data_IF_319189991837
#
_entry.id   IF_319189991837
#
_cell.length_a   1.000
_cell.length_b   1.000
_cell.length_c   1.000
_cell.angle_alpha   90.00
_cell.angle_beta   90.00
_cell.angle_gamma   90.00
#
_symmetry.space_group_name_H-M   'P 1'
#
loop_
_entity.id
_entity.type
_entity.pdbx_description
1 polymer ?
#
# COMPACT_ATOMS: atom_id res chain seq x y z
N UNK A 1 25.91 -7.91 -25.15
CA UNK A 1 26.18 -10.20 -25.06
C UNK A 1 27.59 -10.24 -24.52
N UNK A 2 28.25 -9.38 -24.04
CA UNK A 2 29.41 -9.07 -23.91
C UNK A 2 30.15 -10.11 -22.43
N UNK A 3 29.56 -9.35 -21.01
CA UNK A 3 29.75 -9.86 -20.05
C UNK A 3 29.31 -11.22 -19.87
N UNK A 4 28.34 -12.09 -19.86
CA UNK A 4 28.45 -13.69 -20.12
C UNK A 4 29.55 -14.70 -20.41
N UNK A 5 30.14 -14.42 -21.54
CA UNK A 5 31.47 -14.78 -22.57
C UNK A 5 32.67 -14.78 -20.91
N UNK A 6 33.01 -13.66 -20.41
CA UNK A 6 34.13 -13.26 -19.61
C UNK A 6 33.90 -14.00 -18.48
N UNK A 7 32.51 -13.92 -17.87
CA UNK A 7 32.59 -14.85 -16.13
C UNK A 7 32.77 -16.62 -16.58
N UNK A 8 32.19 -16.88 -17.79
CA UNK A 8 32.46 -18.17 -18.51
C UNK A 8 34.32 -18.19 -18.66
N UNK A 9 34.55 -17.38 -19.28
CA UNK A 9 35.99 -17.75 -19.40
C UNK A 9 37.30 -17.97 -18.08
N UNK A 10 36.23 -17.27 -17.29
CA UNK A 10 37.15 -16.74 -15.34
C UNK A 10 36.97 -18.08 -15.09
N UNK A 11 35.66 -18.87 -15.06
CA UNK A 11 35.05 -19.55 -14.32
C UNK A 11 35.92 -21.15 -14.74
N UNK A 12 36.13 -21.02 -16.58
CA UNK A 12 36.98 -22.16 -16.55
C UNK A 12 38.73 -21.97 -16.28
N UNK A 13 39.01 -21.21 -16.68
CA UNK A 13 40.47 -21.16 -16.18
C UNK A 13 40.44 -21.67 -14.45
N UNK A 14 39.66 -20.84 -13.64
CA UNK A 14 39.63 -21.44 -11.74
C UNK A 14 39.33 -22.83 -12.06
N UNK A 15 38.70 -23.21 -13.04
CA UNK A 15 37.94 -24.67 -12.59
C UNK A 15 39.36 -25.84 -13.02
N UNK A 16 39.46 -25.45 -14.38
CA UNK A 16 41.13 -26.13 -14.73
C UNK A 16 42.34 -25.28 -13.74
N UNK A 17 42.33 -24.62 -13.31
CA UNK A 17 43.46 -24.65 -12.11
C UNK A 17 42.95 -25.21 -10.79
N UNK A 18 42.02 -25.35 -10.56
CA UNK A 18 41.24 -26.48 -9.36
C UNK A 18 41.42 -28.14 -10.22
N UNK A 19 41.45 -28.30 -10.75
CA UNK A 19 41.80 -29.82 -11.53
C UNK A 19 43.13 -29.63 -11.91
N UNK A 20 43.85 -29.34 -12.08
CA UNK A 20 45.46 -29.16 -11.80
C UNK A 20 45.97 -29.73 -10.77
N UNK A 21 45.66 -28.53 -9.54
CA UNK A 21 45.82 -28.56 -8.32
C UNK A 21 45.55 -30.11 -7.84
N UNK A 22 44.09 -30.73 -7.81
CA UNK A 22 43.84 -31.89 -7.64
C UNK A 22 45.08 -32.94 -8.53
N UNK A 23 44.35 -32.87 -9.70
CA UNK A 23 45.21 -33.80 -10.61
C UNK A 23 46.58 -34.30 -9.73
N UNK A 24 47.85 -33.05 -9.18
CA UNK A 24 48.91 -32.89 -8.99
C UNK A 24 49.37 -33.10 -7.54
N UNK A 25 47.58 -32.83 -6.90
CA UNK A 25 47.90 -33.50 -5.27
C UNK A 25 46.99 -35.06 -5.31
N UNK A 26 46.49 -35.69 -6.09
CA UNK A 26 46.38 -36.67 -6.40
C UNK A 26 47.39 -37.36 -6.64
N UNK A 27 48.19 -37.34 -7.94
CA UNK A 27 49.61 -37.83 -8.03
C UNK A 27 50.56 -37.78 -7.00
N UNK A 28 50.80 -36.93 -7.00
CA UNK A 28 51.36 -36.76 -5.43
C UNK A 28 51.27 -37.62 -4.28
N UNK A 29 49.75 -37.78 -3.46
CA UNK A 29 49.18 -38.60 -2.88
C UNK A 29 49.42 -40.24 -3.77
N UNK A 30 49.21 -40.29 -4.32
CA UNK A 30 49.36 -41.64 -5.02
C UNK A 30 50.84 -42.24 -5.23
N UNK A 31 51.40 -41.55 -5.52
CA UNK A 31 53.11 -41.21 -5.18
C UNK A 31 53.93 -41.75 -3.96
N UNK A 32 53.48 -41.13 -2.91
CA UNK A 32 53.80 -41.26 -1.17
C UNK A 32 53.31 -42.51 -0.47
N UNK A 33 51.71 -42.74 -0.98
CA UNK A 33 50.93 -43.62 -0.73
C UNK A 33 51.82 -45.21 -1.07
N UNK A 34 52.00 -44.92 -2.45
CA UNK A 34 52.71 -45.85 -3.12
C UNK A 34 54.11 -46.77 -2.20
N UNK A 35 55.13 -45.11 -2.49
CA UNK A 35 56.09 -45.44 -1.75
C UNK A 35 56.09 -46.20 0.00
N UNK A 36 55.21 -45.40 0.52
CA UNK A 36 54.88 -45.87 2.16
C UNK A 36 54.71 -47.33 1.76
N UNK A 37 53.83 -47.73 1.20
CA UNK A 37 53.55 -49.36 1.08
C UNK A 37 54.49 -50.25 0.22
N UNK A 38 55.38 -49.53 -0.13
CA UNK A 38 56.09 -50.15 -0.55
C UNK A 38 57.35 -50.38 0.28
N UNK A 39 57.63 -49.65 0.87
CA UNK A 39 58.86 -49.39 1.94
C UNK A 39 58.44 -49.84 3.48
N UNK A 40 56.84 -50.17 3.69
CA UNK A 40 56.46 -51.32 4.58
C UNK A 40 56.26 -52.73 4.12
N UNK A 41 56.12 -52.81 2.63
CA UNK A 41 56.81 -54.32 2.51
C UNK A 41 58.42 -55.11 2.25
N UNK A 42 59.09 -53.95 2.76
CA UNK A 42 60.78 -54.65 2.84
C UNK A 42 61.27 -54.47 4.06
N UNK A 43 59.96 -54.46 4.93
CA UNK A 43 60.64 -54.87 6.71
C UNK A 43 59.60 -55.67 7.28
N UNK A 44 60.20 -56.96 7.11
CA UNK A 44 59.17 -58.20 7.23
C UNK A 44 59.51 -58.38 9.54
N UNK A 45 58.76 -56.91 9.92
CA UNK A 45 58.01 -57.03 11.23
C UNK A 45 57.18 -56.59 11.28
N UNK A 46 56.02 -57.69 11.48
CA UNK A 46 54.81 -57.41 12.30
C UNK A 46 55.06 -56.30 13.18
N UNK A 47 53.81 -55.36 13.54
CA UNK A 47 53.80 -54.73 14.81
C UNK A 47 52.37 -53.54 14.33
N UNK A 48 51.50 -53.98 14.58
CA UNK A 48 50.12 -52.77 15.36
C UNK A 48 49.91 -52.07 13.73
N UNK A 49 49.14 -52.96 13.14
CA UNK A 49 48.43 -52.24 11.96
C UNK A 49 46.90 -51.71 12.79
N UNK A 50 46.51 -50.78 12.89
CA UNK A 50 44.96 -49.83 12.77
C UNK A 50 45.14 -48.63 12.56
N UNK A 51 46.13 -47.62 12.58
CA UNK A 51 46.07 -46.30 12.59
C UNK A 51 46.02 -45.71 11.07
N UNK A 52 46.33 -45.88 9.89
CA UNK A 52 46.24 -45.84 8.41
C UNK A 52 44.71 -45.84 8.07
N UNK A 53 44.08 -46.45 7.79
CA UNK A 53 42.64 -46.82 7.39
C UNK A 53 41.85 -45.96 8.50
N UNK A 54 42.06 -46.37 9.77
CA UNK A 54 41.21 -44.97 10.90
C UNK A 54 41.48 -43.08 10.68
N UNK A 55 43.06 -42.85 10.50
CA UNK A 55 43.67 -41.56 9.80
C UNK A 55 42.76 -41.03 8.47
N UNK A 56 42.74 -42.28 7.69
CA UNK A 56 42.08 -41.80 6.70
C UNK A 56 40.77 -41.68 6.75
N UNK A 57 39.77 -42.48 7.17
CA UNK A 57 38.67 -42.16 7.49
C UNK A 57 38.06 -40.96 8.16
N UNK A 58 39.45 -40.68 9.26
CA UNK A 58 39.25 -39.00 10.06
C UNK A 58 39.09 -38.08 8.95
N UNK A 59 40.41 -38.34 8.13
CA UNK A 59 40.29 -36.98 7.13
C UNK A 59 39.11 -37.17 6.24
N UNK A 60 38.69 -37.92 5.52
CA UNK A 60 37.51 -38.29 4.69
C UNK A 60 36.36 -37.61 5.43
N UNK A 61 35.75 -37.64 7.06
CA UNK A 61 35.02 -37.32 7.63
C UNK A 61 34.81 -35.38 7.91
N UNK A 62 36.28 -35.06 8.39
CA UNK A 62 36.32 -33.82 8.26
C UNK A 62 36.47 -33.42 7.23
N UNK A 63 37.01 -33.85 6.06
CA UNK A 63 37.04 -33.02 4.64
C UNK A 63 35.50 -33.07 4.12
N UNK A 64 34.57 -34.11 4.49
CA UNK A 64 33.19 -34.00 4.27
C UNK A 64 32.52 -32.97 5.18
N UNK A 65 32.80 -32.98 6.11
CA UNK A 65 32.28 -31.93 7.38
C UNK A 65 32.28 -30.57 7.24
N UNK A 66 33.45 -30.04 6.59
CA UNK A 66 34.11 -29.17 6.03
C UNK A 66 32.89 -28.20 4.87
N UNK A 67 33.29 -29.41 3.90
CA UNK A 67 32.42 -28.93 2.71
C UNK A 67 31.10 -28.81 2.83
N UNK A 68 30.33 -29.70 3.66
CA UNK A 68 29.02 -29.11 4.20
C UNK A 68 28.83 -27.92 4.82
N UNK A 69 29.61 -27.81 5.97
CA UNK A 69 29.35 -26.12 6.65
C UNK A 69 30.21 -24.91 5.40
N UNK A 70 31.21 -25.35 4.40
CA UNK A 70 30.92 -24.08 3.32
C UNK A 70 30.17 -24.24 2.43
N UNK A 71 29.21 -25.30 2.26
CA UNK A 71 27.99 -25.43 1.29
C UNK A 71 26.98 -24.35 2.28
N UNK A 72 26.69 -24.45 3.19
CA UNK A 72 25.75 -24.13 3.81
C UNK A 72 26.35 -22.35 4.63
N UNK A 73 27.72 -22.40 4.54
CA UNK A 73 28.30 -20.52 4.76
C UNK A 73 27.78 -20.18 3.12
N UNK A 74 27.77 -20.54 1.87
CA UNK A 74 27.40 -20.41 0.64
C UNK A 74 25.54 -19.81 0.56
N UNK A 75 25.20 -20.62 0.92
CA UNK A 75 23.65 -20.59 0.85
C UNK A 75 22.97 -19.44 1.86
N UNK A 76 24.02 -19.08 2.76
CA UNK A 76 23.41 -17.96 3.81
C UNK A 76 23.83 -16.73 3.20
N UNK A 77 25.00 -16.68 2.35
CA UNK A 77 25.20 -15.56 1.78
C UNK A 77 24.29 -15.34 0.57
N UNK A 78 24.17 -16.11 -0.06
CA UNK A 78 23.24 -15.58 -1.30
C UNK A 78 22.03 -15.34 -0.36
N UNK A 79 21.56 -15.93 0.60
CA UNK A 79 20.09 -15.49 1.19
C UNK A 79 20.18 -13.98 1.79
N UNK A 80 21.57 -13.51 2.17
CA UNK A 80 21.81 -12.57 3.20
C UNK A 80 22.03 -11.14 1.88
N UNK A 81 22.74 -11.66 0.99
CA UNK A 81 22.64 -11.17 -0.36
C UNK A 81 21.43 -10.77 -1.40
N UNK A 82 20.59 -11.88 -1.23
CA UNK A 82 19.43 -11.37 -2.08
C UNK A 82 18.14 -10.92 -1.23
N UNK A 83 18.51 -10.81 0.39
CA UNK A 83 17.78 -10.44 1.18
C UNK A 83 17.98 -8.38 1.76
N UNK A 84 19.43 -8.23 1.36
CA UNK A 84 20.03 -6.64 1.18
C UNK A 84 19.23 -6.13 -0.14
N UNK A 85 19.26 -6.59 -1.86
CA UNK A 85 19.16 -6.75 -2.61
C UNK A 85 17.54 -5.96 -2.43
N UNK A 86 17.02 -7.54 -2.26
CA UNK A 86 15.20 -6.83 -1.43
C UNK A 86 14.86 -5.42 -0.97
N UNK A 87 15.76 -5.29 0.02
CA UNK A 87 15.63 -4.31 0.85
C UNK A 87 15.74 -3.13 0.36
N UNK A 88 16.49 -2.75 -0.67
CA UNK A 88 17.73 -1.96 -1.44
C UNK A 88 16.51 -1.89 -2.67
N UNK A 89 15.64 -2.28 -3.16
CA UNK A 89 14.57 -2.34 -4.26
C UNK A 89 13.29 -1.21 -3.40
N UNK A 90 13.04 -2.38 -2.04
CA UNK A 90 12.22 -1.99 -1.38
C UNK A 90 11.91 -0.15 -1.05
N UNK A 91 12.99 -0.10 -0.80
CA UNK A 91 13.48 1.84 0.26
C UNK A 91 13.57 2.54 -0.61
N UNK A 92 13.83 2.27 -2.54
CA UNK A 92 14.30 2.75 -3.75
C UNK A 92 12.45 3.14 -3.77
N UNK A 93 11.79 2.35 -3.68
CA UNK A 93 9.91 2.18 -4.22
C UNK A 93 9.79 2.79 -2.84
N UNK A 94 9.52 2.80 -2.17
CA UNK A 94 9.21 3.50 -0.55
C UNK A 94 8.65 5.16 -1.11
N UNK A 95 9.49 5.90 -1.45
CA UNK A 95 9.31 7.96 -2.11
C UNK A 95 8.19 7.13 -2.99
N UNK A 96 8.14 6.40 -3.74
CA UNK A 96 6.40 6.44 -4.66
C UNK A 96 5.54 6.42 -3.99
N UNK A 97 4.87 5.86 -3.09
CA UNK A 97 3.55 5.85 -1.84
C UNK A 97 3.80 7.28 -2.00
N UNK A 98 4.22 7.52 -0.82
CA UNK A 98 4.52 9.29 -0.26
C UNK A 98 4.04 10.29 -1.55
N UNK A 99 4.65 10.41 -2.75
CA UNK A 99 4.69 10.94 -3.71
C UNK A 99 3.08 10.77 -4.46
N UNK A 100 2.38 9.59 -4.00
CA UNK A 100 1.27 9.03 -4.70
C UNK A 100 0.19 9.79 -3.79
N UNK A 101 0.59 9.62 -2.79
CA UNK A 101 -0.37 10.60 -1.42
C UNK A 101 -0.54 11.30 -1.42
N UNK A 102 0.72 12.54 -1.73
CA UNK A 102 0.49 13.78 -1.84
C UNK A 102 0.21 14.62 -3.13
N UNK A 103 -0.24 13.27 -3.89
CA UNK A 103 -0.54 14.03 -5.54
C UNK A 103 -2.20 13.78 -5.46
N UNK A 104 -2.79 12.77 -4.42
CA UNK A 104 -3.86 12.95 -4.20
C UNK A 104 -4.54 13.55 -2.49
N UNK A 105 -3.53 14.02 -1.98
CA UNK A 105 -3.79 15.14 -1.34
C UNK A 105 -4.26 16.64 -1.79
N UNK A 106 -3.61 16.59 -2.85
CA UNK A 106 -3.50 17.85 -3.60
C UNK A 106 -5.15 17.70 -4.72
N UNK A 107 -4.80 16.60 -5.14
CA UNK A 107 -5.95 16.43 -5.92
C UNK A 107 -7.49 16.62 -5.19
N UNK A 108 -7.34 16.45 -4.21
CA UNK A 108 -8.31 16.99 -3.09
C UNK A 108 -8.62 17.97 -2.68
N UNK A 109 -7.75 18.73 -2.60
CA UNK A 109 -7.82 20.48 -2.19
C UNK A 109 -7.97 21.27 -3.46
N UNK A 110 -7.90 20.64 -4.50
CA UNK A 110 -7.83 21.00 -5.52
C UNK A 110 -9.11 21.86 -5.79
N UNK A 111 -9.57 23.18 -6.53
CA UNK A 111 -10.73 23.95 -6.07
C UNK A 111 -11.87 24.14 -7.74
N UNK A 112 -11.13 23.50 -8.65
CA UNK A 112 -11.54 22.82 -10.12
C UNK A 112 -12.53 21.50 -9.77
N UNK A 113 -12.28 20.69 -8.42
CA UNK A 113 -13.08 19.78 -8.28
C UNK A 113 -14.67 20.35 -7.80
N UNK A 114 -15.86 19.56 -8.24
CA UNK A 114 -16.71 20.11 -7.76
C UNK A 114 -17.38 20.03 -6.73
N UNK A 115 -18.06 20.74 -5.74
CA UNK A 115 -18.39 21.31 -4.54
C UNK A 115 -19.24 19.87 -4.06
N UNK A 116 -19.62 18.97 -4.98
CA UNK A 116 -20.32 17.74 -4.76
C UNK A 116 -19.20 16.63 -4.73
N UNK A 117 -19.58 15.31 -4.37
CA UNK A 117 -19.10 14.09 -4.41
C UNK A 117 -18.23 13.97 -6.17
N UNK A 118 -17.07 14.15 -6.06
CA UNK A 118 -16.68 14.69 -7.54
C UNK A 118 -16.39 13.02 -7.98
N UNK A 119 -16.94 12.81 -9.10
CA UNK A 119 -17.13 11.70 -10.01
C UNK A 119 -15.68 11.16 -10.32
N UNK A 120 -15.73 10.14 -11.13
CA UNK A 120 -14.09 10.19 -12.05
C UNK A 120 -14.09 10.80 -13.10
N UNK A 121 -15.04 11.14 -14.22
CA UNK A 121 -15.39 12.29 -15.47
C UNK A 121 -14.60 13.47 -14.72
N UNK A 122 -14.76 13.54 -13.71
CA UNK A 122 -14.39 14.93 -12.72
C UNK A 122 -12.83 14.79 -12.51
N UNK A 123 -12.41 13.75 -12.04
CA UNK A 123 -10.73 13.59 -11.06
C UNK A 123 -10.34 13.54 -12.46
N UNK A 124 -10.27 13.04 -13.45
CA UNK A 124 -8.95 12.18 -14.57
C UNK A 124 -8.91 13.76 -15.27
N UNK A 125 -9.31 14.66 -15.59
CA UNK A 125 -8.78 15.84 -16.53
C UNK A 125 -8.06 16.89 -15.69
N UNK A 126 -8.70 16.77 -14.18
CA UNK A 126 -7.62 17.60 -13.32
C UNK A 126 -6.28 16.78 -12.72
N UNK A 127 -6.60 15.13 -12.91
CA UNK A 127 -5.20 14.48 -12.73
C UNK A 127 -3.96 14.72 -14.03
N UNK A 128 -5.02 14.86 -15.31
CA UNK A 128 -4.29 14.91 -16.35
C UNK A 128 -3.26 16.24 -16.63
N UNK A 129 -3.49 16.98 -15.33
CA UNK A 129 -2.56 18.75 -15.53
C UNK A 129 -1.77 17.98 -15.54
N UNK A 130 -0.11 18.88 -16.04
CA UNK A 130 1.17 18.76 -15.75
C UNK A 130 1.91 19.05 -14.72
N UNK A 131 0.80 19.71 -14.04
CA UNK A 131 0.75 20.18 -12.46
C UNK A 131 1.39 18.73 -11.58
N UNK A 132 0.79 17.93 -12.16
CA UNK A 132 0.78 16.49 -11.20
C UNK A 132 1.94 15.68 -11.43
N UNK A 133 2.75 15.98 -12.26
CA UNK A 133 3.84 15.54 -12.86
C UNK A 133 5.25 16.50 -11.76
N UNK A 134 5.94 15.88 -11.25
CA UNK A 134 7.03 16.54 -10.58
C UNK A 134 8.29 16.34 -11.46
N UNK A 135 9.55 17.86 -11.09
CA UNK A 135 10.24 18.49 -12.09
C UNK A 135 11.28 17.04 -12.40
N UNK A 136 11.32 15.86 -11.01
CA UNK A 136 11.84 14.90 -11.40
C UNK A 136 11.18 13.78 -12.12
N UNK A 137 10.31 13.91 -12.54
CA UNK A 137 9.39 12.92 -13.47
C UNK A 137 8.79 12.52 -14.46
N UNK A 138 8.90 11.84 -15.03
CA UNK A 138 8.16 11.30 -16.91
C UNK A 138 7.32 10.96 -16.62
N UNK A 139 6.14 11.43 -16.80
CA UNK A 139 4.56 11.11 -17.24
C UNK A 139 4.80 9.65 -18.15
N UNK A 140 4.00 8.62 -17.45
CA UNK A 140 3.85 7.44 -18.61
C UNK A 140 2.55 7.44 -18.76
N UNK A 141 2.08 6.99 -19.86
CA UNK A 141 0.77 6.17 -20.25
C UNK A 141 0.70 4.68 -20.36
N UNK A 142 -0.14 4.01 -19.26
CA UNK A 142 -0.69 3.12 -19.75
C UNK A 142 -1.26 2.88 -20.62
N UNK A 143 -1.56 1.63 -21.32
CA UNK A 143 -2.40 0.76 -21.89
C UNK A 143 -2.63 -0.78 -21.85
N UNK A 144 -3.94 -0.60 -22.30
CA UNK A 144 -4.36 -2.68 -22.00
C UNK A 144 -6.16 -2.37 -22.76
N UNK A 145 -5.45 -3.35 -24.09
CA UNK A 145 -6.77 -3.40 -24.95
C UNK A 145 -8.12 -4.21 -23.76
N UNK A 146 -8.97 -3.52 -23.57
CA UNK A 146 -10.20 -4.06 -23.27
C UNK A 146 -11.06 -4.68 -24.23
N UNK A 147 -11.12 -4.48 -25.31
CA UNK A 147 -12.44 -4.98 -26.49
C UNK A 147 -11.70 -6.18 -26.58
N UNK A 148 -10.29 -6.45 -26.85
CA UNK A 148 -9.72 -7.78 -27.64
C UNK A 148 -9.36 -7.37 -29.19
N UNK A 149 -9.45 -5.95 -29.36
CA UNK A 149 -9.49 -6.09 -30.96
C UNK A 149 -7.69 -5.69 -31.35
N UNK A 150 -6.88 -6.00 -30.53
CA UNK A 150 -5.36 -5.59 -30.72
C UNK A 150 -5.33 -4.33 -31.24
N UNK A 151 -5.95 -3.16 -31.27
CA UNK A 151 -6.06 -1.68 -31.23
C UNK A 151 -5.70 -1.10 -29.74
N UNK A 152 -5.49 -0.17 -29.39
CA UNK A 152 -5.33 0.80 -28.24
C UNK A 152 -6.59 2.24 -28.34
N UNK A 153 -7.47 2.12 -27.97
CA UNK A 153 -8.83 2.79 -28.34
C UNK A 153 -8.86 4.20 -27.18
N UNK A 154 -8.89 5.07 -27.54
CA UNK A 154 -9.81 6.28 -26.70
C UNK A 154 -10.97 6.08 -26.81
N UNK A 155 -11.62 5.89 -25.51
CA UNK A 155 -13.23 4.91 -25.92
C UNK A 155 -14.11 6.60 -25.78
N UNK A 156 -14.71 6.05 -26.70
CA UNK A 156 -15.82 6.34 -27.29
C UNK A 156 -16.84 7.16 -26.56
N UNK A 157 -16.71 8.02 -25.47
CA UNK A 157 -17.42 9.14 -24.66
C UNK A 157 -18.16 8.31 -23.19
N UNK A 158 -17.58 6.86 -22.94
CA UNK A 158 -17.69 6.12 -21.85
C UNK A 158 -16.40 6.07 -21.69
N UNK A 159 -16.00 6.71 -20.38
CA UNK A 159 -14.57 6.55 -19.63
C UNK A 159 -13.79 5.41 -18.96
N UNK A 160 -15.04 4.54 -18.97
CA UNK A 160 -14.73 3.25 -18.46
C UNK A 160 -14.37 2.26 -19.92
N UNK A 161 -14.81 2.65 -20.40
CA UNK A 161 -14.12 1.87 -21.85
C UNK A 161 -13.04 2.97 -22.22
N UNK A 162 -11.80 3.78 -21.96
CA UNK A 162 -10.72 3.88 -22.28
C UNK A 162 -9.79 3.10 -21.56
N UNK A 163 -8.90 2.86 -22.94
CA UNK A 163 -8.02 1.63 -23.12
C UNK A 163 -6.55 2.57 -22.85
N UNK A 164 -6.73 3.35 -22.17
CA UNK A 164 -5.06 4.44 -21.94
C UNK A 164 -5.97 5.18 -20.79
N UNK A 165 -4.69 5.62 -20.15
CA UNK A 165 -4.38 6.05 -18.93
C UNK A 165 -3.06 6.72 -18.72
N UNK A 166 -3.27 7.62 -18.04
CA UNK A 166 -2.28 8.85 -17.59
C UNK A 166 -1.55 9.09 -16.39
N UNK A 167 -1.82 8.34 -15.60
CA UNK A 167 -1.82 8.32 -13.70
C UNK A 167 -0.74 7.64 -13.87
N UNK A 168 0.54 7.80 -14.51
CA UNK A 168 1.45 7.08 -14.01
C UNK A 168 2.65 7.81 -14.37
N UNK A 169 3.73 7.69 -13.61
CA UNK A 169 4.78 8.37 -13.63
C UNK A 169 6.16 7.41 -13.27
N UNK A 170 7.11 7.81 -13.77
CA UNK A 170 8.53 7.16 -13.32
C UNK A 170 9.59 8.35 -13.07
N UNK A 171 10.37 7.97 -11.86
CA UNK A 171 11.61 9.08 -12.12
C UNK A 171 13.16 7.48 -11.02
N UNK A 172 14.01 8.25 -11.99
CA UNK A 172 15.25 8.07 -11.18
C UNK A 172 15.57 8.11 -9.90
N UNK A 173 16.29 6.78 -9.58
CA UNK A 173 16.64 6.73 -8.47
C UNK A 173 18.16 5.99 -8.39
N UNK A 174 19.11 6.74 -7.36
CA UNK A 174 20.35 6.00 -7.23
C UNK A 174 20.08 5.51 -5.77
N UNK A 175 20.38 3.93 -5.81
CA UNK A 175 20.21 3.11 -4.77
C UNK A 175 22.07 2.67 -4.10
N UNK A 176 22.87 3.43 -4.62
CA UNK A 176 23.99 2.81 -3.88
C UNK A 176 24.77 4.18 -4.18
N UNK A 177 23.83 5.32 -4.33
CA UNK A 177 24.55 6.81 -3.42
C UNK A 177 26.11 6.85 -4.25
N UNK A 178 26.23 6.48 -5.66
CA UNK A 178 27.41 7.10 -6.33
C UNK A 178 27.27 8.22 -7.82
N UNK A 179 26.48 8.79 -7.58
CA UNK A 179 25.67 10.02 -8.07
C UNK A 179 25.27 9.61 -9.68
N UNK A 180 24.97 8.58 -9.60
CA UNK A 180 24.62 8.01 -11.67
C UNK A 180 23.38 7.26 -10.69
N UNK A 181 22.08 7.21 -11.34
CA UNK A 181 20.88 6.65 -11.64
C UNK A 181 21.13 5.41 -11.80
N UNK A 182 20.60 4.21 -10.86
CA UNK A 182 20.81 2.75 -11.57
C UNK A 182 19.73 2.12 -11.80
N UNK A 183 18.41 3.07 -11.00
CA UNK A 183 17.10 1.99 -10.96
C UNK A 183 16.22 3.51 -11.64
N UNK A 184 15.38 2.71 -12.27
CA UNK A 184 14.08 3.40 -12.44
C UNK A 184 13.12 3.16 -11.40
N UNK A 185 12.02 4.00 -10.68
CA UNK A 185 10.98 3.91 -9.68
C UNK A 185 10.00 3.99 -10.63
N UNK A 186 8.96 3.14 -11.20
CA UNK A 186 7.40 3.34 -12.14
C UNK A 186 6.73 3.32 -10.67
N UNK A 187 5.15 4.05 -10.74
CA UNK A 187 4.24 4.00 -10.32
C UNK A 187 3.25 4.35 -10.80
N UNK A 188 2.02 3.94 -10.49
CA UNK A 188 0.82 4.14 -11.05
C UNK A 188 0.15 4.48 -10.00
N UNK A 189 -1.42 5.79 -9.88
CA UNK A 189 -2.51 5.27 -9.29
C UNK A 189 -3.95 5.54 -10.06
N UNK A 190 -4.34 4.10 -9.74
CA UNK A 190 -5.57 3.56 -10.41
C UNK A 190 -7.27 3.59 -9.63
N UNK A 191 -7.57 4.30 -9.84
CA UNK A 191 -9.61 4.81 -9.31
C UNK A 191 -10.32 4.42 -10.09
N UNK A 192 -10.12 4.14 -10.84
CA UNK A 192 -11.93 3.90 -12.15
C UNK A 192 -12.35 2.31 -11.84
N UNK A 193 -13.29 2.47 -11.91
CA UNK A 193 -14.22 1.35 -11.62
C UNK A 193 -14.96 0.67 -13.10
N UNK A 194 -14.95 -0.42 -13.13
CA UNK A 194 -15.67 -1.07 -14.23
C UNK A 194 -17.31 -0.45 -14.64
N UNK A 195 -17.92 -0.23 -15.63
CA UNK A 195 -18.71 -0.14 -15.54
C UNK A 195 -19.76 -1.18 -14.61
N UNK A 196 -20.99 -0.59 -13.65
CA UNK A 196 -21.38 -1.12 -12.40
C UNK A 196 -23.29 -1.26 -13.72
N UNK A 197 -23.49 -2.54 -13.93
CA UNK A 197 -24.93 -2.65 -13.87
C UNK A 197 -25.68 -3.68 -12.85
N UNK A 198 -26.91 -3.10 -12.49
CA UNK A 198 -27.76 -3.82 -11.06
C UNK A 198 -27.12 -4.02 -9.85
N UNK A 199 -25.67 -3.32 -9.59
CA UNK A 199 -24.82 -3.33 -8.59
C UNK A 199 -24.17 -4.20 -8.76
N UNK A 200 -23.19 -5.02 -10.06
CA UNK A 200 -22.54 -5.44 -9.65
C UNK A 200 -21.59 -5.15 -10.98
N UNK A 201 -20.04 -5.38 -11.25
CA UNK A 201 -19.54 -4.82 -12.12
C UNK A 201 -19.86 -5.47 -13.67
N UNK A 202 -20.41 -5.12 -14.44
CA UNK A 202 -20.55 -5.45 -16.07
C UNK A 202 -19.70 -6.20 -16.50
N UNK A 203 -18.49 -5.88 -16.45
CA UNK A 203 -17.19 -6.65 -16.74
C UNK A 203 -16.52 -6.99 -15.71
N UNK A 204 -15.81 -8.13 -15.93
CA UNK A 204 -14.19 -8.08 -15.75
C UNK A 204 -13.27 -7.26 -14.97
N UNK A 205 -12.65 -6.78 -14.13
CA UNK A 205 -11.87 -5.85 -14.05
C UNK A 205 -10.58 -5.97 -14.71
N UNK A 206 -10.05 -4.90 -15.39
CA UNK A 206 -9.00 -4.49 -16.15
C UNK A 206 -7.68 -3.98 -15.56
N UNK A 207 -6.73 -4.23 -15.53
CA UNK A 207 -5.50 -4.15 -15.29
C UNK A 207 -5.08 -2.23 -14.68
N UNK A 208 -6.03 -1.47 -15.44
CA UNK A 208 -6.23 0.25 -15.68
C UNK A 208 -7.48 0.30 -14.55
N UNK A 209 -7.63 -0.50 -13.61
CA UNK A 209 -9.10 -0.11 -12.74
C UNK A 209 -8.13 -0.58 -11.13
N UNK A 210 -8.96 0.13 -10.55
CA UNK A 210 -9.27 -0.07 -9.08
C UNK A 210 -9.39 -1.24 -8.47
N UNK A 211 -8.10 -2.67 -7.58
CA UNK A 211 -8.48 -3.72 -8.18
C UNK A 211 -9.78 -4.24 -7.28
N UNK A 212 -9.67 -3.51 -5.95
CA UNK A 212 -11.15 -4.23 -5.56
C UNK A 212 -11.95 -3.00 -4.82
N UNK A 213 -13.02 -2.82 -4.54
CA UNK A 213 -13.83 -1.93 -3.92
C UNK A 213 -13.61 -1.43 -2.73
N UNK A 214 -14.37 -0.22 -2.08
CA UNK A 214 -13.43 0.14 -0.86
C UNK A 214 -13.76 -0.74 0.41
N UNK A 215 -12.65 -1.18 1.18
CA UNK A 215 -12.81 -1.96 2.26
C UNK A 215 -13.91 -1.47 3.17
N UNK A 216 -15.00 -2.49 4.02
CA UNK A 216 -15.79 -1.65 5.08
C UNK A 216 -15.17 -1.53 6.20
N UNK A 217 -15.35 -1.11 7.32
CA UNK A 217 -15.03 -0.95 8.64
C UNK A 217 -15.42 -2.03 9.74
N UNK A 218 -16.60 -2.28 8.99
CA UNK A 218 -17.55 -3.62 10.01
C UNK A 218 -17.44 -4.64 9.40
N UNK A 219 -16.16 -5.18 9.58
CA UNK A 219 -15.95 -6.86 9.71
C UNK A 219 -17.34 -7.64 10.79
N UNK A 220 -18.22 -8.53 9.80
CA UNK A 220 -18.33 -9.56 10.58
C UNK A 220 -19.98 -9.21 11.98
N UNK A 221 -20.77 -8.50 11.31
CA UNK A 221 -22.50 -8.66 12.19
C UNK A 221 -23.02 -9.35 10.88
N UNK A 222 -23.48 -10.55 10.91
CA UNK A 222 -24.54 -11.10 10.70
C UNK A 222 -26.23 -9.89 11.03
N UNK A 223 -25.51 -9.13 12.51
CA UNK A 223 -26.91 -8.62 12.56
C UNK A 223 -27.55 -7.09 11.85
N UNK A 224 -26.56 -6.91 10.99
CA UNK A 224 -26.41 -5.33 9.83
C UNK A 224 -26.66 -5.59 8.65
N UNK A 225 -26.98 -6.53 7.91
CA UNK A 225 -26.83 -7.25 6.40
C UNK A 225 -26.97 -5.80 5.48
N UNK A 226 -27.74 -4.98 5.64
CA UNK A 226 -28.42 -3.30 5.33
C UNK A 226 -27.09 -2.81 5.44
N UNK A 227 -26.65 -2.38 6.56
CA UNK A 227 -25.50 -1.77 7.19
C UNK A 227 -24.33 -1.62 6.54
N UNK A 228 -24.08 -3.21 6.41
CA UNK A 228 -22.74 -3.87 5.27
C UNK A 228 -23.27 -3.96 4.13
N UNK A 229 -23.70 -2.48 3.38
CA UNK A 229 -24.35 -2.26 2.50
C UNK A 229 -23.64 -3.22 1.68
N UNK A 230 -24.98 -4.03 0.53
CA UNK A 230 -24.79 -5.01 -0.22
C UNK A 230 -23.97 -3.82 -1.72
N UNK A 231 -23.08 -4.05 -1.87
CA UNK A 231 -22.21 -3.10 -2.65
C UNK A 231 -22.64 -2.14 -3.70
N UNK A 232 -24.59 -2.77 -4.00
CA UNK A 232 -25.03 -2.03 -5.06
C UNK A 232 -25.76 -0.71 -5.10
N UNK A 233 -25.69 -0.30 -4.20
CA UNK A 233 -25.76 1.16 -4.01
C UNK A 233 -24.36 2.38 -4.56
N UNK A 234 -24.34 2.03 -6.11
CA UNK A 234 -23.18 3.63 -6.49
C UNK A 234 -24.25 4.50 -6.54
N UNK A 235 -23.76 5.36 -5.72
CA UNK A 235 -24.33 6.55 -5.85
C UNK A 235 -23.96 7.31 -7.09
N UNK A 236 -24.56 7.12 -7.91
CA UNK A 236 -24.29 8.19 -9.56
C UNK A 236 -23.23 6.98 -10.22
N UNK A 237 -23.11 6.90 -11.66
CA UNK A 237 -21.87 5.99 -12.10
C UNK A 237 -20.41 6.00 -12.24
N UNK A 238 -20.21 6.94 -11.09
CA UNK A 238 -18.78 8.08 -10.75
C UNK A 238 -17.93 7.21 -9.82
N UNK A 239 -17.96 6.22 -9.53
CA UNK A 239 -16.85 5.21 -8.76
C UNK A 239 -17.46 5.60 -7.31
N UNK A 240 -18.00 6.04 -6.71
CA UNK A 240 -17.95 5.95 -4.87
C UNK A 240 -19.07 5.17 -4.78
N UNK A 241 -19.03 4.26 -3.58
CA UNK A 241 -20.00 3.17 -3.01
C UNK A 241 -20.36 3.91 -2.17
N UNK A 242 -21.40 3.72 -1.45
CA UNK A 242 -22.11 3.72 0.09
C UNK A 242 -21.20 2.57 0.44
N UNK A 243 -20.55 2.67 1.49
CA UNK A 243 -20.12 1.84 3.09
C UNK A 243 -20.22 2.79 3.81
N UNK A 244 -20.56 1.66 5.09
CA UNK A 244 -21.26 1.87 6.34
C UNK A 244 -21.69 3.06 6.48
N UNK A 245 -22.50 3.94 6.03
CA UNK A 245 -23.09 4.94 5.70
C UNK A 245 -22.69 6.65 4.79
N UNK A 246 -21.68 6.43 4.81
CA UNK A 246 -20.71 7.42 4.42
C UNK A 246 -19.96 6.76 2.14
N UNK A 247 -20.08 8.02 1.55
CA UNK A 247 -19.35 7.46 0.35
C UNK A 247 -18.40 7.22 0.42
N UNK A 248 -17.45 6.00 0.11
CA UNK A 248 -16.38 5.50 -0.28
C UNK A 248 -15.56 5.24 -1.56
N UNK A 249 -14.66 5.95 -1.99
CA UNK A 249 -13.70 5.58 -2.89
C UNK A 249 -12.19 5.11 -3.17
N UNK A 250 -12.23 4.16 -3.57
CA UNK A 250 -11.05 3.26 -3.50
C UNK A 250 -9.63 3.55 -4.89
N UNK A 251 -8.71 4.36 -4.11
CA UNK A 251 -7.34 4.30 -5.06
C UNK A 251 -6.19 3.47 -4.31
N UNK A 252 -5.98 3.13 -5.78
CA UNK A 252 -4.75 2.11 -5.45
C UNK A 252 -3.48 2.52 -6.27
N UNK A 253 -2.39 2.34 -5.34
CA UNK A 253 -1.16 2.70 -5.92
C UNK A 253 0.13 1.53 -6.14
N UNK A 254 -0.08 1.40 -7.26
CA UNK A 254 1.34 0.30 -7.79
C UNK A 254 2.28 0.76 -7.93
N UNK A 255 3.35 1.12 -7.24
CA UNK A 255 5.23 0.99 -7.53
C UNK A 255 6.34 -0.06 -7.77
N UNK A 256 6.85 0.03 -8.54
CA UNK A 256 7.66 -1.01 -8.62
C UNK A 256 9.41 -0.66 -8.91
N UNK A 257 10.17 -1.20 -8.42
CA UNK A 257 11.49 -0.49 -8.79
C UNK A 257 11.96 -1.37 -9.53
N UNK A 258 12.63 -0.93 -11.19
CA UNK A 258 13.00 -1.26 -12.43
C UNK A 258 14.61 -1.20 -12.42
N UNK A 259 15.36 -2.13 -12.13
CA UNK A 259 17.17 -2.15 -12.18
C UNK A 259 16.93 -1.66 -13.74
N UNK A 260 17.83 -0.59 -14.14
CA UNK A 260 18.53 -0.56 -14.92
C UNK A 260 19.66 -1.57 -15.76
N UNK A 261 19.26 -1.85 -16.72
CA UNK A 261 19.74 -3.13 -17.77
C UNK A 261 20.56 -2.86 -18.81
N UNK A 262 20.16 -1.48 -19.64
CA UNK A 262 20.44 -1.11 -20.07
C UNK A 262 20.90 0.37 -19.89
N UNK A 263 22.04 1.11 -20.31
CA UNK A 263 22.04 2.53 -20.00
C UNK A 263 22.20 3.36 -21.35
N UNK A 264 22.18 2.83 -22.80
CA UNK A 264 21.75 3.33 -23.91
C UNK A 264 21.19 4.51 -24.25
N UNK A 265 21.42 5.42 -24.59
CA UNK A 265 20.24 6.97 -24.37
C UNK A 265 20.02 7.51 -23.68
N UNK A 266 20.63 7.15 -22.10
CA UNK A 266 19.83 7.66 -21.09
C UNK A 266 20.86 8.72 -20.50
N UNK A 267 21.87 8.86 -20.99
CA UNK A 267 22.69 10.00 -20.73
C UNK A 267 23.63 10.06 -19.52
N UNK A 268 24.50 10.88 -19.63
CA UNK A 268 25.81 10.34 -18.09
C UNK A 268 25.55 10.26 -17.04
N UNK A 269 24.58 10.66 -16.51
CA UNK A 269 24.20 10.52 -15.23
C UNK A 269 23.28 8.80 -15.04
N UNK A 270 23.60 8.48 -16.13
CA UNK A 270 22.50 6.56 -15.56
C UNK A 270 23.73 5.88 -15.61
N UNK A 271 23.76 4.83 -15.09
CA UNK A 271 24.88 3.56 -15.01
C UNK A 271 23.74 2.83 -15.03
N UNK A 272 24.27 1.41 -15.78
CA UNK A 272 23.79 -0.01 -15.60
C UNK A 272 24.18 -0.50 -14.17
N UNK A 273 22.87 -0.83 -13.47
CA UNK A 273 22.88 -1.51 -12.38
C UNK A 273 23.79 -2.70 -12.41
N UNK A 274 24.96 -2.69 -10.93
CA UNK A 274 25.58 -3.56 -10.41
C UNK A 274 25.91 -4.81 -10.12
N UNK A 275 24.84 -4.72 -9.29
CA UNK A 275 24.50 -5.58 -8.36
C UNK A 275 23.31 -6.81 -8.48
N UNK A 276 22.92 -7.63 -7.54
CA UNK A 276 22.12 -8.22 -8.06
C UNK A 276 20.62 -8.02 -8.11
N UNK A 277 20.11 -8.21 -9.77
CA UNK A 277 19.17 -7.91 -9.79
C UNK A 277 17.54 -8.29 -8.83
N UNK A 278 17.31 -7.50 -8.28
CA UNK A 278 15.77 -7.61 -7.74
C UNK A 278 15.05 -6.89 -8.01
N UNK A 279 14.06 -7.38 -8.44
CA UNK A 279 12.68 -6.73 -8.72
C UNK A 279 11.39 -6.45 -6.91
N UNK A 280 11.69 -5.15 -7.04
CA UNK A 280 9.78 -5.24 -5.80
C UNK A 280 9.07 -4.48 -6.67
N UNK A 281 7.57 -5.12 -5.67
CA UNK A 281 6.41 -4.29 -5.98
C UNK A 281 5.65 -3.74 -4.97
N UNK A 282 4.84 -2.43 -4.54
CA UNK A 282 4.76 -2.49 -3.56
C UNK A 282 2.77 -2.09 -4.43
N UNK A 283 1.98 -2.84 -3.65
CA UNK A 283 0.61 -2.12 -3.17
C UNK A 283 0.17 -1.47 -2.58
N UNK A 284 -0.58 -0.67 -2.60
CA UNK A 284 -1.03 0.50 -1.21
C UNK A 284 -2.93 0.77 -2.33
N UNK A 285 -3.49 0.40 -0.97
CA UNK A 285 -4.61 0.80 -1.31
C UNK A 285 -4.98 1.70 -0.13
N UNK A 286 -5.72 2.99 -0.89
CA UNK A 286 -6.33 4.42 0.06
C UNK A 286 -7.79 4.09 -0.30
N UNK A 287 -8.90 4.37 1.03
CA UNK A 287 -10.18 4.54 0.54
C UNK A 287 -9.89 5.97 1.03
N UNK A 288 -11.01 7.33 0.40
CA UNK A 288 -11.52 7.98 0.25
C UNK A 288 -12.69 8.05 0.82
N UNK A 289 -13.01 8.89 2.61
CA UNK A 289 -14.89 9.11 2.89
C UNK A 289 -14.96 10.49 2.59
N UNK A 290 -16.32 10.27 2.08
CA UNK A 290 -16.89 11.23 2.15
C UNK A 290 -18.41 11.17 2.84
N UNK A 291 -18.62 12.36 3.57
CA UNK A 291 -20.17 12.41 4.22
C UNK A 291 -21.24 13.07 3.15
N UNK A 292 -22.26 12.32 2.45
CA UNK A 292 -23.15 12.58 1.72
C UNK A 292 -23.64 13.72 2.17
N UNK A 293 -24.37 14.91 1.56
CA UNK A 293 -24.86 15.67 1.93
C UNK A 293 -26.63 15.15 2.74
N UNK A 294 -27.16 13.79 1.92
CA UNK A 294 -27.77 13.70 2.34
C UNK A 294 -27.52 12.73 3.87
N UNK A 295 -26.63 12.57 4.19
CA UNK A 295 -26.65 12.06 5.28
C UNK A 295 -27.26 12.84 6.81
N UNK A 296 -27.03 14.26 6.23
CA UNK A 296 -28.11 15.42 7.63
C UNK A 296 -29.32 15.43 7.50
N UNK A 297 -29.83 15.34 8.55
CA UNK A 297 -31.09 15.87 9.00
C UNK A 297 -31.60 17.08 8.61
N UNK A 298 -30.76 17.93 9.13
CA UNK A 298 -30.68 19.75 8.99
C UNK A 298 -29.44 19.71 8.22
N UNK A 299 -29.59 20.81 7.06
CA UNK A 299 -28.04 21.33 6.49
C UNK A 299 -28.69 22.58 5.95
N UNK A 300 -27.75 23.71 6.41
CA UNK A 300 -27.84 25.13 6.30
C UNK A 300 -26.23 25.46 6.30
N UNK A 301 -26.57 26.13 5.06
CA UNK A 301 -25.35 27.30 4.40
C UNK A 301 -25.19 28.31 5.40
N UNK A 302 -26.19 28.93 5.43
CA UNK A 302 -25.52 30.46 6.88
C UNK A 302 -25.87 29.87 8.12
N UNK A 303 -26.74 30.66 8.99
CA UNK A 303 -27.61 31.13 10.45
C UNK A 303 -28.51 30.10 10.25
N UNK A 304 -28.65 28.72 10.99
CA UNK A 304 -29.24 27.81 11.86
C UNK A 304 -30.00 28.50 12.25
N UNK A 305 -31.32 28.36 13.08
CA UNK A 305 -32.50 29.06 13.90
C UNK A 305 -33.20 28.21 14.44
N UNK A 306 -33.02 27.64 15.25
CA UNK A 306 -34.56 26.76 15.70
C UNK A 306 -35.27 27.31 16.84
N UNK A 307 -36.09 27.68 16.54
CA UNK A 307 -37.63 27.86 17.27
C UNK A 307 -38.71 27.80 17.56
N UNK A 308 -38.95 26.37 18.14
CA UNK A 308 -40.26 25.59 18.02
C UNK A 308 -40.96 25.76 18.99
N UNK A 309 -42.11 26.38 18.47
CA UNK A 309 -43.77 26.46 19.10
C UNK A 309 -43.84 25.45 20.33
N UNK A 310 -44.46 24.38 18.92
CA UNK A 310 -44.59 23.23 20.14
C UNK A 310 -42.84 22.58 20.54
N UNK A 311 -43.28 21.18 21.09
CA UNK A 311 -42.22 20.12 21.57
C UNK A 311 -41.39 19.49 19.90
N UNK A 312 -39.98 20.23 20.00
CA UNK A 312 -39.50 19.55 18.20
C UNK A 312 -39.01 18.32 18.66
N UNK A 313 -38.59 17.53 18.04
CA UNK A 313 -37.41 16.51 18.17
C UNK A 313 -36.75 16.10 16.88
N UNK A 314 -35.17 16.39 16.72
CA UNK A 314 -34.64 16.07 15.83
C UNK A 314 -33.92 15.05 15.80
N UNK A 315 -33.60 14.18 14.97
CA UNK A 315 -33.04 12.71 15.01
C UNK A 315 -31.73 12.85 14.10
N UNK A 316 -30.85 12.85 14.15
CA UNK A 316 -29.27 12.62 13.41
C UNK A 316 -28.61 14.20 13.47
N UNK A 317 -27.88 13.63 11.69
CA UNK A 317 -26.90 14.98 12.14
C UNK A 317 -26.93 16.10 11.70
N UNK A 318 -27.12 17.53 12.08
CA UNK A 318 -27.26 18.81 12.06
C UNK A 318 -25.78 19.38 11.44
N UNK A 319 -25.84 20.15 10.26
CA UNK A 319 -24.80 20.80 9.78
C UNK A 319 -25.13 22.60 9.55
N UNK A 320 -24.18 23.06 10.40
CA UNK A 320 -24.06 24.85 9.69
C UNK A 320 -23.02 25.60 9.46
N UNK A 321 -23.19 26.07 8.39
CA UNK A 321 -21.45 26.84 8.43
C UNK A 321 -21.48 27.98 9.01
N UNK A 322 -22.54 28.74 9.31
CA UNK A 322 -22.58 29.00 10.13
C UNK A 322 -22.82 29.51 12.02
N UNK A 323 -23.36 30.40 12.20
CA UNK A 323 -24.05 30.01 13.91
C UNK A 323 -25.28 29.11 13.95
N UNK A 324 -25.35 28.52 15.10
CA UNK A 324 -26.53 28.01 15.04
C UNK A 324 -27.40 28.58 16.70
N UNK A 325 -28.59 28.57 16.39
CA UNK A 325 -29.11 29.45 17.72
C UNK A 325 -30.36 28.31 17.64
N UNK A 326 -30.57 28.33 18.97
CA UNK A 326 -31.44 27.69 19.43
C UNK A 326 -32.49 28.48 20.67
N UNK A 327 -33.59 28.00 21.01
CA UNK A 327 -34.49 28.49 21.45
C UNK A 327 -35.21 27.66 22.64
N UNK A 328 -34.80 27.89 24.00
CA UNK A 328 -35.19 27.14 24.86
C UNK A 328 -36.78 26.46 24.91
N UNK A 329 -37.13 27.68 25.13
CA UNK A 329 -38.93 28.10 25.59
C UNK A 329 -39.88 27.14 24.26
N UNK A 330 -40.05 25.62 23.96
CA UNK A 330 -40.75 25.41 23.44
C UNK A 330 -40.64 23.71 23.17
N UNK A 331 -39.55 23.03 24.11
CA UNK A 331 -38.60 21.69 24.17
C UNK A 331 -38.30 20.69 22.71
N UNK A 332 -37.36 21.99 22.34
CA UNK A 332 -36.16 21.22 21.54
C UNK A 332 -35.40 20.15 21.61
N UNK A 333 -35.68 18.96 21.76
CA UNK A 333 -34.83 17.95 22.20
C UNK A 333 -33.45 17.16 20.84
N UNK A 334 -32.59 16.49 20.99
CA UNK A 334 -31.47 16.27 19.93
C UNK A 334 -31.44 14.54 20.03
N UNK A 335 -32.11 13.77 19.23
CA UNK A 335 -31.66 12.12 19.82
C UNK A 335 -30.97 12.00 18.71
N UNK A 336 -29.55 10.45 19.20
CA UNK A 336 -29.33 10.04 18.51
C UNK A 336 -29.94 9.23 16.74
N UNK A 337 -29.73 8.78 15.77
CA UNK A 337 -30.40 8.42 15.10
C UNK A 337 -31.08 6.99 15.53
N UNK A 338 -30.04 5.94 16.38
CA UNK A 338 -30.26 4.59 16.49
C UNK A 338 -29.87 4.31 17.77
N UNK A 339 -30.29 2.83 18.17
CA UNK A 339 -29.70 2.56 19.29
C UNK A 339 -28.09 1.93 19.37
N UNK A 340 -27.72 1.52 20.50
CA UNK A 340 -25.87 0.79 20.16
C UNK A 340 -26.37 -0.21 19.69
N UNK A 341 -27.04 -1.29 19.46
CA UNK A 341 -27.27 -2.16 18.74
C UNK A 341 -27.87 -2.14 17.07
N UNK A 342 -27.73 -0.80 16.57
CA UNK A 342 -28.29 -0.65 15.35
C UNK A 342 -27.31 -0.16 14.59
N UNK A 343 -27.31 -1.04 13.28
CA UNK A 343 -25.95 -0.69 12.10
C UNK A 343 -25.84 1.02 11.97
N UNK A 344 -27.31 1.37 12.17
CA UNK A 344 -26.78 3.54 12.15
C UNK A 344 -25.78 4.07 12.89
N UNK A 345 -26.01 3.79 14.28
CA UNK A 345 -25.00 3.67 15.75
C UNK A 345 -23.73 4.23 15.27
N UNK A 346 -23.53 5.00 14.42
CA UNK A 346 -22.02 5.88 14.15
C UNK A 346 -22.46 7.54 15.00
N UNK A 347 -21.19 7.62 15.53
CA UNK A 347 -21.08 9.12 16.37
C UNK A 347 -21.41 10.07 15.15
N UNK A 348 -20.63 10.23 14.03
CA UNK A 348 -21.00 10.65 12.42
C UNK A 348 -22.58 10.83 12.37
N UNK A 349 -23.16 9.92 12.38
CA UNK A 349 -24.98 10.09 11.77
C UNK A 349 -25.00 10.48 13.00
N UNK A 350 -24.98 11.05 14.16
CA UNK A 350 -25.85 11.68 15.05
C UNK A 350 -25.17 13.27 15.51
N UNK A 351 -23.93 13.26 14.81
CA UNK A 351 -22.87 14.75 15.18
C UNK A 351 -23.24 16.34 14.82
N UNK A 352 -23.63 17.12 15.56
CA UNK A 352 -24.22 18.33 15.33
C UNK A 352 -22.50 19.32 15.10
N UNK A 353 -22.42 19.78 13.51
CA UNK A 353 -21.38 20.49 13.09
C UNK A 353 -21.42 22.33 12.93
N UNK A 354 -21.44 22.90 13.58
CA UNK A 354 -21.23 24.29 13.88
C UNK A 354 -19.87 24.93 13.06
N UNK A 355 -20.15 25.47 12.50
CA UNK A 355 -19.28 26.24 11.85
C UNK A 355 -18.83 27.91 12.53
N UNK A 356 -19.69 28.43 13.06
CA UNK A 356 -19.77 29.22 13.15
C UNK A 356 -19.92 28.92 15.14
N UNK A 357 -20.75 30.18 15.64
CA UNK A 357 -21.11 30.32 17.10
C UNK A 357 -22.31 29.54 17.52
N UNK A 358 -22.45 29.01 18.52
CA UNK A 358 -23.58 28.66 19.11
C UNK A 358 -24.38 28.71 20.09
N UNK A 359 -25.52 29.35 20.25
CA UNK A 359 -25.99 30.96 21.31
C UNK A 359 -27.31 29.79 21.55
N UNK A 360 -27.58 29.96 23.21
CA UNK A 360 -28.79 29.15 23.33
C UNK A 360 -29.41 30.43 23.95
N UNK A 361 -30.77 31.02 23.53
CA UNK A 361 -31.57 31.91 24.03
C UNK A 361 -32.66 31.42 25.04
N UNK A 362 -32.48 32.21 25.64
CA UNK A 362 -33.81 32.03 27.09
C UNK A 362 -34.72 32.89 26.20
N UNK A 363 -35.96 32.15 26.29
CA UNK A 363 -37.53 32.58 26.08
C UNK A 363 -37.70 32.89 27.27
N UNK A 364 -37.59 34.40 27.68
CA UNK A 364 -38.09 35.20 29.06
C UNK A 364 -39.01 34.55 29.32
N UNK A 365 -39.21 33.52 30.57
CA UNK A 365 -40.56 33.38 31.54
C UNK A 365 -39.37 33.39 33.05
N UNK A 366 -39.86 34.41 33.92
CA UNK A 366 -39.35 34.91 34.65
C UNK A 366 -39.94 33.64 35.83
N UNK A 367 -38.65 32.42 35.83
CA UNK A 367 -38.57 32.15 37.06
C UNK A 367 -37.73 30.81 37.21
N UNK A 368 -36.83 30.94 38.00
CA UNK A 368 -36.23 29.92 38.59
C UNK A 368 -34.85 29.05 38.04
N UNK A 369 -33.92 29.35 38.57
CA UNK A 369 -32.62 28.84 38.24
C UNK A 369 -32.60 27.39 38.40
N UNK A 370 -33.10 26.57 37.14
CA UNK A 370 -32.97 25.09 36.65
C UNK A 370 -31.64 24.90 35.58
N UNK A 371 -30.69 24.50 36.54
CA UNK A 371 -29.60 23.81 35.94
C UNK A 371 -30.26 22.96 34.78
N UNK A 372 -29.53 23.81 33.48
CA UNK A 372 -29.71 22.63 32.08
C UNK A 372 -27.97 22.14 32.09
N UNK A 373 -28.60 20.56 31.93
CA UNK A 373 -27.14 19.48 31.57
C UNK A 373 -27.77 19.80 30.33
N UNK A 374 -26.48 19.66 28.86
CA UNK A 374 -26.54 19.51 27.70
C UNK A 374 -25.99 18.24 28.33
N UNK A 375 -26.84 16.82 27.91
CA UNK A 375 -26.19 15.34 28.53
C UNK A 375 -25.69 15.40 26.90
N UNK A 376 -24.07 15.83 26.99
CA UNK A 376 -23.38 15.74 26.06
C UNK A 376 -22.20 13.97 26.21
N UNK A 377 -23.03 12.37 25.77
CA UNK A 377 -22.47 11.49 26.25
C UNK A 377 -20.86 11.53 25.89
N UNK A 378 -20.07 12.09 27.45
CA UNK A 378 -18.91 12.06 27.38
C UNK A 378 -19.18 10.53 28.21
N UNK A 379 -19.31 9.53 27.75
CA UNK A 379 -19.25 8.19 28.26
C UNK A 379 -17.62 7.30 27.63
N UNK A 380 -17.10 7.91 27.48
CA UNK A 380 -15.46 6.90 27.36
C UNK A 380 -14.28 7.72 27.70
N UNK A 381 -14.22 8.90 27.91
CA UNK A 381 -13.23 9.93 28.01
C UNK A 381 -12.33 10.02 29.76
N UNK A 382 -13.46 9.87 30.45
CA UNK A 382 -13.19 10.05 32.11
C UNK A 382 -13.23 8.58 32.83
N UNK A 383 -13.56 7.40 31.99
CA UNK A 383 -12.74 5.96 32.52
C UNK A 383 -11.48 5.98 32.54
N UNK A 384 -11.22 6.35 31.37
CA UNK A 384 -9.40 6.04 31.28
C UNK A 384 -8.53 7.14 31.88
N UNK A 385 -8.97 8.09 32.78
CA UNK A 385 -8.30 8.85 33.69
C UNK A 385 -8.45 8.56 35.05
N UNK A 386 -9.40 8.22 35.35
CA UNK A 386 -9.63 7.19 36.64
C UNK A 386 -9.01 5.86 37.19
N UNK A 387 -8.76 4.91 35.80
CA UNK A 387 -8.33 4.07 36.04
C UNK A 387 -6.42 4.36 36.09
N UNK A 388 -6.32 5.71 35.68
CA UNK A 388 -4.09 6.07 36.15
C UNK A 388 -4.28 6.43 37.40
N UNK A 389 -5.29 6.79 38.19
CA UNK A 389 -5.09 7.25 39.67
C UNK A 389 -5.02 6.39 40.99
N UNK A 390 -5.21 5.24 40.15
CA UNK A 390 -5.83 3.92 41.19
C UNK A 390 -4.24 2.57 40.96
N UNK A 391 -3.51 2.92 40.27
CA UNK A 391 -2.14 2.61 40.33
C UNK A 391 -1.16 3.34 40.45
N UNK A 392 -0.70 4.05 41.17
CA UNK A 392 0.30 4.98 41.59
C UNK A 392 0.14 4.82 43.22
#
# INVERSE_FOLDING_TARGET
MSSRRKQSTFFSRLFRQLFRFARNFYRGLQHWLLRRLYQLKKTNQLGTGFVLPIATLIIVLVTLLVATLLSRSFDRADTASNFRASQVSFDAAAPAVDRAKAKLDQLFSDARLPRRTPGDQALIPIFDDDFYTLPDETRLRLAFDIDGNSNIEDGAGVLQNNERITSAWRFPVDTDNNGAFDTFVLYTILFRTPPIAAGVPARQRVPLEARTLPQSTNFDSDACPTGNGTIAQVVGGEGWFQVDGLLRKSFFTYAAAVPITDATGLGANFEVFSSNNSFTAIEFQQDREQIPINNNAIVYENDLELFPGPPFVVNGRIFTNANFNTLVSGGLTFRLISSPNSCFYNEENSKIVVGGNHIVGQGETLATNQNHAVDLLMVMALLRFLALLIIS
#
